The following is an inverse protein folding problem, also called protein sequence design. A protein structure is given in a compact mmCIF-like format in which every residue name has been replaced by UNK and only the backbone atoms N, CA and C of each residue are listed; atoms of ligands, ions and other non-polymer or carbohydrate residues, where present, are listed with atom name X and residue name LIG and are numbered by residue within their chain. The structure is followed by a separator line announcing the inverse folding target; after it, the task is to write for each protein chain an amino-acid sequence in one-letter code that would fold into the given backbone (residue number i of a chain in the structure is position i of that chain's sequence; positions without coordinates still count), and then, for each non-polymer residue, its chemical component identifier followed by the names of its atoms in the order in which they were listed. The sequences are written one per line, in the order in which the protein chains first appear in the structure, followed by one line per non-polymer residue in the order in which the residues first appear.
data_IF_924207642042
#
_entry.id   IF_924207642042
#
_cell.length_a   1.000
_cell.length_b   1.000
_cell.length_c   1.000
_cell.angle_alpha   90.00
_cell.angle_beta   90.00
_cell.angle_gamma   90.00
#
_symmetry.space_group_name_H-M   'P 1'
#
loop_
_entity.id
_entity.type
_entity.pdbx_description
1 polymer ?
#
# COMPACT_ATOMS: atom_id res chain seq x y z
N UNK A 1 -8.67 -7.99 13.88
CA UNK A 1 -8.65 -8.33 12.14
C UNK A 1 -7.45 -9.17 12.06
N UNK A 2 -6.76 -10.04 12.26
CA UNK A 2 -5.81 -11.07 11.82
C UNK A 2 -5.12 -11.20 10.35
N UNK A 3 -6.38 -10.54 9.44
CA UNK A 3 -6.22 -10.72 7.67
C UNK A 3 -5.90 -9.30 7.29
N UNK A 4 -5.34 -8.32 7.36
CA UNK A 4 -4.95 -7.01 7.42
C UNK A 4 -3.53 -6.85 7.14
N UNK A 5 -2.74 -7.15 8.32
CA UNK A 5 -0.99 -7.66 7.70
C UNK A 5 -0.76 -8.74 7.30
N UNK A 6 -1.37 -9.64 6.73
CA UNK A 6 -1.05 -11.04 6.25
C UNK A 6 -1.72 -10.42 4.47
N UNK A 7 -2.66 -10.09 4.47
CA UNK A 7 -2.50 -9.16 3.00
C UNK A 7 -2.02 -8.50 2.31
N UNK A 8 -1.33 -7.60 3.28
CA UNK A 8 -0.18 -6.46 2.55
C UNK A 8 1.12 -7.07 2.35
N UNK A 9 0.95 -8.23 3.55
CA UNK A 9 2.35 -8.70 3.38
C UNK A 9 2.66 -9.88 1.95
N UNK A 10 1.84 -10.60 2.16
CA UNK A 10 1.15 -11.42 0.60
C UNK A 10 1.64 -10.36 -0.42
N UNK A 11 0.49 -9.36 -0.64
CA UNK A 11 0.56 -8.50 -1.71
C UNK A 11 1.86 -8.04 -2.22
N UNK A 12 2.88 -7.59 -1.65
CA UNK A 12 4.05 -7.25 -1.93
C UNK A 12 5.22 -8.23 -2.12
N UNK A 13 4.74 -9.25 -1.39
CA UNK A 13 5.18 -10.28 -1.53
C UNK A 13 5.33 -10.98 -3.60
N UNK A 14 4.25 -11.36 -3.39
CA UNK A 14 3.79 -11.30 -5.08
C UNK A 14 4.10 -10.46 -5.81
N UNK A 15 3.97 -9.04 -5.96
CA UNK A 15 4.49 -8.42 -6.54
C UNK A 15 6.13 -7.94 -6.80
N UNK A 16 7.18 -8.91 -5.74
CA UNK A 16 8.37 -9.07 -5.89
C UNK A 16 8.69 -7.62 -4.76
N UNK A 17 8.29 -7.32 -4.37
CA UNK A 17 8.38 -6.21 -3.12
C UNK A 17 8.97 -6.57 -1.61
N UNK A 18 10.71 -6.40 -1.30
CA UNK A 18 10.83 -6.46 -0.32
C UNK A 18 11.12 -5.99 1.01
N UNK A 19 10.41 -6.35 1.77
CA UNK A 19 10.25 -5.68 2.91
C UNK A 19 11.25 -5.00 4.11
N UNK A 20 11.73 -4.15 3.97
CA UNK A 20 13.41 -4.13 4.83
C UNK A 20 12.92 -3.88 6.36
N UNK A 21 12.09 -3.17 6.61
CA UNK A 21 11.54 -3.28 8.27
C UNK A 21 9.89 -3.23 8.32
N UNK A 22 9.56 -3.37 9.52
CA UNK A 22 8.01 -3.37 9.74
C UNK A 22 7.49 -2.79 10.84
N UNK A 23 7.17 -2.14 11.56
CA UNK A 23 6.63 -1.41 12.21
C UNK A 23 5.03 -1.30 12.78
N UNK A 24 4.51 -1.79 13.54
CA UNK A 24 3.15 -1.55 13.74
C UNK A 24 2.55 -0.84 15.38
N UNK A 25 1.26 -0.69 15.30
CA UNK A 25 0.84 -0.12 16.70
C UNK A 25 -0.99 -1.01 16.45
N UNK A 26 -1.57 -0.40 17.56
CA UNK A 26 -3.13 -1.48 17.73
C UNK A 26 -3.93 -0.76 16.03
N UNK A 27 -3.51 -0.20 15.40
CA UNK A 27 -4.43 0.23 14.04
C UNK A 27 -3.58 0.60 12.64
N UNK A 28 -2.32 0.46 12.76
CA UNK A 28 -1.52 0.99 11.78
C UNK A 28 -0.30 -0.13 12.10
N UNK A 29 0.21 -0.12 10.70
CA UNK A 29 1.29 -1.07 9.74
C UNK A 29 1.56 0.04 9.08
N UNK A 30 3.30 -0.06 9.43
CA UNK A 30 4.25 0.46 8.12
C UNK A 30 5.53 -0.30 7.77
N UNK A 31 5.15 -0.39 6.66
CA UNK A 31 6.93 -0.95 6.10
C UNK A 31 8.05 -0.75 5.15
N UNK A 32 9.11 -0.34 5.47
CA UNK A 32 9.98 0.58 5.02
C UNK A 32 10.76 -0.33 3.62
N UNK A 33 10.26 0.10 2.35
CA UNK A 33 10.94 -0.65 1.15
C UNK A 33 11.61 0.39 0.27
N UNK A 34 12.60 -0.26 -0.98
CA UNK A 34 13.57 0.22 -1.67
C UNK A 34 12.56 1.52 -2.09
N UNK A 35 12.51 2.54 -2.17
CA UNK A 35 12.20 3.57 -3.03
C UNK A 35 11.45 4.05 -4.59
N UNK A 36 12.55 2.64 -5.44
CA UNK A 36 12.09 2.31 -7.17
C UNK A 36 10.82 1.51 -6.85
N UNK A 37 10.19 1.11 -5.52
CA UNK A 37 9.15 0.67 -6.00
C UNK A 37 7.87 0.94 -5.20
N UNK A 38 7.94 2.41 -4.73
CA UNK A 38 6.94 3.13 -3.65
C UNK A 38 5.67 3.33 -4.67
N UNK A 39 5.82 3.78 -5.75
CA UNK A 39 4.08 3.73 -6.70
C UNK A 39 3.60 2.33 -7.04
N UNK A 40 4.31 1.05 -7.09
CA UNK A 40 4.53 -0.58 -7.34
C UNK A 40 3.31 -0.86 -6.55
N UNK A 41 4.17 -0.06 -4.83
CA UNK A 41 3.88 -0.84 -3.82
C UNK A 41 2.31 -0.35 -3.63
N UNK A 42 2.16 1.47 -3.69
CA UNK A 42 0.84 1.91 -3.43
C UNK A 42 -0.08 1.48 -4.29
N UNK A 43 -0.33 1.05 -5.56
CA UNK A 43 -1.28 0.84 -6.67
C UNK A 43 -1.23 -0.74 -6.30
N UNK A 44 -0.23 -1.99 -5.72
CA UNK A 44 -0.46 -2.23 -6.11
C UNK A 44 -1.35 -3.16 -4.54
N UNK A 45 -1.40 -2.32 -3.67
CA UNK A 45 -1.98 -2.45 -2.05
C UNK A 45 -2.88 -1.79 -2.11
N UNK A 46 -3.09 -0.26 -2.77
CA UNK A 46 -4.79 -0.05 -3.00
C UNK A 46 -5.57 -1.03 -3.67
N UNK A 47 -5.44 -1.69 -4.95
CA UNK A 47 -5.93 -2.50 -5.33
C UNK A 47 -6.57 -3.82 -4.99
N UNK A 48 -5.23 -4.14 -4.26
CA UNK A 48 -5.63 -5.60 -3.13
C UNK A 48 -6.56 -5.14 -2.13
N UNK A 49 -6.78 -4.03 -1.25
CA UNK A 49 -7.92 -2.94 -0.65
C UNK A 49 -8.93 -2.93 -0.95
N UNK A 50 -8.93 -2.83 -2.51
CA UNK A 50 -10.54 -2.58 -3.07
C UNK A 50 -10.57 -0.56 -3.05
N UNK A 51 -9.47 0.23 -2.75
CA UNK A 51 -9.09 1.26 -2.31
C UNK A 51 -9.46 2.19 -3.95
N UNK A 52 -9.37 1.78 -4.42
CA UNK A 52 -9.57 2.09 -6.63
C UNK A 52 -10.81 2.83 -6.71
N UNK A 53 -11.83 3.12 -5.78
CA UNK A 53 -12.99 3.22 -6.15
C UNK A 53 -13.01 4.78 -5.80
N UNK A 54 -12.18 5.28 -4.91
CA UNK A 54 -12.00 6.84 -4.14
C UNK A 54 -11.50 7.73 -5.09
N UNK A 55 -11.06 7.44 -6.12
CA UNK A 55 -9.90 8.61 -7.06
C UNK A 55 -11.39 9.55 -7.48
N UNK A 56 -12.40 9.78 -7.10
CA UNK A 56 -13.01 11.13 -7.74
C UNK A 56 -12.92 12.67 -6.98
N UNK A 57 -11.90 13.47 -7.92
CA UNK A 57 -12.34 14.51 -7.39
C UNK A 57 -11.28 14.95 -6.49
N UNK A 58 -9.60 15.49 -7.22
CA UNK A 58 -9.65 16.63 -6.83
C UNK A 58 -8.52 17.65 -8.79
N UNK A 59 -8.81 17.83 -9.44
CA UNK A 59 -8.56 18.49 -10.37
C UNK A 59 -9.34 20.26 -10.12
N UNK A 60 -8.72 20.67 -9.37
CA UNK A 60 -8.90 22.25 -9.07
C UNK A 60 -7.46 22.74 -9.08
N UNK A 61 -6.99 23.33 -9.85
CA UNK A 61 -7.28 24.44 -11.07
C UNK A 61 -5.71 25.33 -11.30
N UNK A 62 -5.59 24.85 -12.51
CA UNK A 62 -4.48 26.08 -12.87
C UNK A 62 -5.29 26.89 -14.36
N UNK A 63 -6.28 27.88 -14.34
CA UNK A 63 -6.72 28.71 -14.85
C UNK A 63 -6.80 30.02 -14.61
#
# INVERSE_FOLDING_TARGET
HPGVAAKMFETLAENGINIEMISTSSIKISCVIRRDYIEKAANALHTAFGLDADMVQRKEGLG
#
